data_IF_157843100825
#
_entry.id   IF_157843100825
#
_cell.length_a   1.000
_cell.length_b   1.000
_cell.length_c   1.000
_cell.angle_alpha   90.00
_cell.angle_beta   90.00
_cell.angle_gamma   90.00
#
_symmetry.space_group_name_H-M   'P 1'
#
loop_
_entity.id
_entity.type
_entity.pdbx_description
1 polymer ?
#
# COMPACT_ATOMS: atom_id res chain seq x y z
N UNK A 1 -7.20 11.49 -20.61
CA UNK A 1 -6.80 10.88 -19.43
C UNK A 1 -7.35 10.84 -18.53
N UNK A 2 -8.06 9.04 -18.15
CA UNK A 2 -8.88 9.65 -16.66
C UNK A 2 -7.58 9.26 -15.42
N UNK A 3 -8.12 10.68 -14.70
CA UNK A 3 -6.84 10.56 -13.32
C UNK A 3 -7.28 9.67 -12.37
N UNK A 4 -6.94 8.57 -11.72
CA UNK A 4 -7.26 7.54 -10.70
C UNK A 4 -7.63 8.82 -9.73
N UNK A 5 -6.94 10.04 -9.18
CA UNK A 5 -6.79 10.97 -8.24
C UNK A 5 -7.35 12.28 -9.02
N UNK A 6 -7.92 12.69 -8.25
CA UNK A 6 -8.65 14.48 -8.54
C UNK A 6 -7.57 15.42 -7.65
N UNK A 7 -6.13 14.78 -6.94
CA UNK A 7 -5.32 15.64 -6.29
C UNK A 7 -3.87 15.18 -6.78
N UNK A 8 -2.95 15.85 -6.42
CA UNK A 8 -1.43 15.29 -7.47
C UNK A 8 -0.91 14.84 -6.85
N UNK A 9 -1.05 14.10 -6.20
CA UNK A 9 -0.67 12.44 -5.45
C UNK A 9 -1.31 11.93 -4.21
N UNK A 10 -0.93 10.75 -3.81
CA UNK A 10 -1.68 10.17 -3.10
C UNK A 10 -1.81 8.68 -2.95
N UNK A 11 -1.90 7.89 -2.01
CA UNK A 11 -2.40 6.66 -1.71
C UNK A 11 -3.41 5.93 -1.71
N UNK A 12 -3.50 4.82 -3.15
CA UNK A 12 -4.53 3.90 -3.73
C UNK A 12 -4.84 3.02 -2.57
N UNK A 13 -5.70 2.34 -2.01
CA UNK A 13 -6.31 1.20 -1.53
C UNK A 13 -6.31 0.16 -2.27
N UNK A 14 -5.30 -0.78 -2.64
CA UNK A 14 -4.91 -1.90 -3.40
C UNK A 14 -5.52 -3.40 -2.04
N UNK A 15 -6.30 -4.32 -2.93
CA UNK A 15 -6.90 -4.96 -1.98
C UNK A 15 -5.54 -6.30 -1.19
N UNK A 16 -4.75 -6.07 -0.70
CA UNK A 16 -3.86 -6.65 -0.16
C UNK A 16 -3.89 -6.62 1.25
N UNK A 17 -3.52 -7.29 2.26
CA UNK A 17 -3.41 -7.56 4.12
C UNK A 17 -2.33 -8.52 4.26
N UNK A 18 -1.64 -8.01 5.41
CA UNK A 18 -1.28 -8.54 6.72
C UNK A 18 -1.71 -10.25 6.69
N UNK A 19 -0.20 -10.67 6.21
CA UNK A 19 -0.35 -12.41 6.45
C UNK A 19 -1.03 -12.45 7.92
N UNK A 20 -1.25 -13.36 8.63
CA UNK A 20 -1.78 -13.54 9.75
C UNK A 20 -0.51 -13.41 10.52
N UNK A 21 0.74 -14.15 10.56
CA UNK A 21 1.84 -15.01 11.39
C UNK A 21 2.56 -13.56 11.34
N UNK A 22 2.57 -12.34 10.59
CA UNK A 22 3.26 -10.74 10.37
C UNK A 22 2.69 -10.23 11.26
N UNK A 23 1.47 -10.28 11.66
CA UNK A 23 0.84 -9.32 12.23
C UNK A 23 1.03 -8.81 13.71
N UNK A 24 1.44 -7.80 14.42
CA UNK A 24 2.18 -7.24 15.44
C UNK A 24 3.90 -7.27 14.99
N UNK A 25 4.37 -8.25 13.78
CA UNK A 25 5.69 -8.70 13.83
C UNK A 25 6.33 -7.37 13.15
N UNK A 26 7.53 -6.67 13.44
CA UNK A 26 8.36 -5.90 12.79
C UNK A 26 9.12 -6.97 11.33
N UNK A 27 10.09 -6.01 11.00
CA UNK A 27 10.59 -6.99 9.42
C UNK A 27 11.89 -8.11 10.56
N UNK A 28 11.67 -9.41 10.00
CA UNK A 28 12.05 -10.19 10.52
C UNK A 28 12.16 -11.28 9.30
N UNK A 29 13.13 -12.48 9.01
CA UNK A 29 13.66 -13.04 7.89
C UNK A 29 11.94 -13.59 7.47
N UNK A 30 11.29 -14.06 8.41
CA UNK A 30 9.97 -14.93 8.30
C UNK A 30 8.71 -13.63 7.09
N UNK A 31 8.96 -12.50 8.02
CA UNK A 31 7.91 -11.36 7.89
C UNK A 31 8.95 -9.87 7.46
N UNK A 32 9.19 -10.34 5.80
CA UNK A 32 9.56 -9.17 4.66
C UNK A 32 9.08 -8.98 3.59
N UNK A 33 9.44 -7.75 2.66
CA UNK A 33 8.75 -7.49 1.80
C UNK A 33 7.80 -8.53 0.88
N UNK A 34 8.59 -9.61 0.79
CA UNK A 34 7.78 -10.88 -0.44
C UNK A 34 6.87 -11.32 1.03
N UNK A 35 7.03 -11.66 2.27
CA UNK A 35 6.25 -12.39 3.42
C UNK A 35 5.32 -12.17 4.05
N UNK A 36 5.25 -10.23 4.32
CA UNK A 36 4.29 -9.96 5.08
C UNK A 36 3.06 -9.46 4.53
N UNK A 37 3.11 -9.70 3.17
CA UNK A 37 1.63 -9.69 2.47
C UNK A 37 1.11 -10.49 1.48
N UNK A 38 -0.31 -10.74 1.30
CA UNK A 38 -0.93 -11.68 -0.02
C UNK A 38 -2.01 -10.69 -0.19
N UNK A 39 -2.48 -10.93 -1.73
CA UNK A 39 -3.29 -10.37 -2.52
C UNK A 39 -4.62 -11.26 -1.87
N UNK A 40 -6.13 -10.22 -1.40
CA UNK A 40 -6.95 -10.57 -0.82
C UNK A 40 -8.13 -11.49 -2.05
N UNK A 41 -7.77 -10.65 -3.49
CA UNK A 41 -8.72 -11.47 -4.41
C UNK A 41 -8.26 -12.77 -5.01
N UNK A 42 -7.02 -13.45 -4.35
CA UNK A 42 -6.75 -14.33 -4.84
C UNK A 42 -6.03 -14.94 -6.43
N UNK A 43 -6.09 -13.33 -7.00
CA UNK A 43 -5.63 -13.12 -8.02
C UNK A 43 -4.57 -13.61 -8.51
N UNK A 44 -3.34 -13.61 -7.65
CA UNK A 44 -2.31 -13.66 -7.75
C UNK A 44 -1.56 -15.12 -5.99
N UNK A 45 -0.53 -15.56 -6.29
CA UNK A 45 0.05 -16.35 -5.31
C UNK A 45 0.72 -15.93 -4.53
N UNK A 46 0.42 -15.60 -3.31
CA UNK A 46 1.34 -14.83 -2.26
C UNK A 46 1.46 -13.31 -1.93
N UNK A 47 3.12 -12.67 -2.85
CA UNK A 47 3.61 -11.68 -2.63
C UNK A 47 4.21 -11.49 -4.12
N UNK A 48 3.87 -12.12 -4.93
CA UNK A 48 4.08 -11.99 -6.50
C UNK A 48 3.61 -10.18 -6.91
N UNK A 49 4.42 -9.34 -7.76
CA UNK A 49 3.95 -8.85 -8.17
C UNK A 49 3.71 -7.30 -6.82
N UNK A 50 3.85 -7.43 -6.02
CA UNK A 50 3.77 -6.66 -4.57
C UNK A 50 5.86 -5.84 -5.02
N UNK A 51 5.74 -4.39 -4.43
CA UNK A 51 6.28 -3.90 -4.55
C UNK A 51 6.62 -2.82 -3.29
N UNK A 52 7.45 -2.81 -2.36
CA UNK A 52 7.28 -2.01 -1.10
C UNK A 52 8.14 -0.93 -1.29
N UNK A 53 8.43 0.10 -0.46
CA UNK A 53 9.32 0.79 -0.53
C UNK A 53 9.95 0.58 0.39
N UNK A 54 11.40 1.14 0.37
CA UNK A 54 13.05 0.95 0.96
C UNK A 54 13.00 0.07 2.11
N UNK A 55 12.03 1.02 2.79
CA UNK A 55 12.06 0.27 4.38
C UNK A 55 10.75 -0.41 4.87
N UNK A 56 9.94 -0.53 3.99
CA UNK A 56 8.59 -0.96 4.33
C UNK A 56 8.43 -2.87 3.45
N UNK A 57 7.12 -3.60 4.12
CA UNK A 57 6.63 -3.32 5.16
C UNK A 57 7.14 -3.59 6.64
N UNK A 58 7.34 -2.35 7.10
CA UNK A 58 8.12 -2.26 8.28
C UNK A 58 7.07 -2.65 9.84
N UNK A 59 5.84 -2.65 9.80
CA UNK A 59 4.83 -2.67 10.43
C UNK A 59 5.07 -1.53 11.92
N UNK A 60 5.33 -0.53 11.38
CA UNK A 60 5.28 0.75 12.20
C UNK A 60 4.65 0.49 12.85
N UNK A 61 4.39 0.57 14.76
CA UNK A 61 3.72 0.51 15.97
C UNK A 61 2.61 -0.63 15.75
N UNK A 62 3.22 -1.74 14.84
CA UNK A 62 2.63 -3.30 15.00
C UNK A 62 1.04 -3.24 14.90
N UNK A 63 0.79 -2.19 13.87
CA UNK A 63 -0.93 -2.09 13.60
C UNK A 63 -1.02 -2.11 11.92
N UNK A 64 0.05 -2.14 11.46
CA UNK A 64 -0.05 -1.71 9.85
C UNK A 64 -0.55 -2.94 9.02
N UNK A 65 -1.36 -3.17 9.07
CA UNK A 65 -2.16 -4.71 8.85
C UNK A 65 -2.38 -4.44 7.24
N UNK A 66 -2.33 -3.18 6.49
CA UNK A 66 -2.97 -3.12 5.33
C UNK A 66 -1.97 -2.20 4.86
N UNK A 67 -2.16 -1.73 3.37
CA UNK A 67 -1.05 -1.23 2.70
C UNK A 67 -2.11 0.09 1.46
N UNK A 68 -1.12 1.31 0.93
CA UNK A 68 -1.42 1.76 -0.48
C UNK A 68 -0.63 1.96 -0.97
N UNK A 69 -0.94 1.60 -2.30
CA UNK A 69 -0.35 2.04 -3.44
C UNK A 69 0.31 3.67 -3.45
N UNK A 70 1.29 3.81 -3.67
CA UNK A 70 1.72 5.28 -4.12
C UNK A 70 1.64 6.06 -5.34
N UNK A 71 1.07 6.98 -5.66
CA UNK A 71 0.46 7.49 -7.20
C UNK A 71 0.98 9.05 -6.93
N UNK A 72 1.44 9.76 -7.88
CA UNK A 72 1.35 11.21 -8.15
C UNK A 72 1.69 11.66 -9.68
N UNK A 73 1.02 12.71 -10.02
CA UNK A 73 1.43 13.58 -11.35
C UNK A 73 3.36 13.36 -11.90
N UNK A 74 4.08 13.35 -10.85
CA UNK A 74 5.32 13.14 -10.55
C UNK A 74 5.71 11.75 -10.52
N UNK A 75 7.20 11.64 -10.86
CA UNK A 75 8.12 10.50 -10.42
C UNK A 75 7.85 10.30 -9.19
N UNK A 76 7.91 10.68 -7.96
CA UNK A 76 7.57 10.36 -6.72
C UNK A 76 6.60 11.66 -5.93
N UNK A 77 6.01 10.94 -4.88
CA UNK A 77 5.25 11.13 -4.17
C UNK A 77 5.75 12.43 -3.25
N UNK A 78 5.43 13.97 -3.53
CA UNK A 78 6.09 14.87 -2.49
C UNK A 78 5.80 14.72 -0.61
N UNK A 79 6.11 13.56 -0.44
CA UNK A 79 6.39 13.77 1.61
C UNK A 79 7.70 14.23 1.98
N UNK A 80 7.39 14.02 3.30
CA UNK A 80 8.63 14.53 3.83
C UNK A 80 10.18 13.53 3.40
N UNK A 81 9.83 12.35 3.08
CA UNK A 81 10.28 11.58 2.88
C UNK A 81 9.78 11.10 1.45
N UNK A 82 10.44 11.34 0.21
CA UNK A 82 9.67 11.13 -1.33
C UNK A 82 9.64 9.97 -1.54
N UNK A 83 8.47 9.39 -1.81
CA UNK A 83 8.04 7.73 -1.69
C UNK A 83 8.16 7.70 -3.43
N UNK A 84 8.52 6.68 -4.10
CA UNK A 84 8.78 6.46 -5.32
C UNK A 84 7.06 5.96 -5.89
N UNK A 85 6.39 6.60 -6.76
CA UNK A 85 5.50 6.00 -7.59
C UNK A 85 5.42 4.29 -8.10
N UNK A 86 4.55 3.84 -7.65
CA UNK A 86 4.14 2.29 -8.52
C UNK A 86 4.61 1.83 -7.01
N UNK A 87 5.22 2.02 -5.69
CA UNK A 87 5.73 1.35 -4.96
C UNK A 87 4.57 1.34 -3.92
N UNK A 88 4.37 0.33 -2.73
CA UNK A 88 3.82 0.47 -1.80
C UNK A 88 4.32 0.50 -0.28
N UNK A 89 3.39 1.44 0.57
CA UNK A 89 3.70 1.30 2.11
C UNK A 89 2.31 0.54 2.77
N UNK A 90 2.74 0.19 4.14
CA UNK A 90 2.08 -0.33 5.08
C UNK A 90 1.01 0.92 6.09
N UNK A 91 0.01 0.87 5.92
CA UNK A 91 -0.53 1.57 6.62
C UNK A 91 -1.96 0.70 7.87
N UNK A 92 -2.03 1.28 8.62
CA UNK A 92 -3.00 1.01 9.62
C UNK A 92 -4.27 0.88 8.67
N UNK A 93 -4.87 -0.17 8.85
CA UNK A 93 -6.33 -0.55 7.88
C UNK A 93 -7.35 0.38 8.19
N UNK A 94 -7.46 1.26 9.30
CA UNK A 94 -8.74 2.58 9.35
C UNK A 94 -8.31 3.68 8.76
N UNK A 95 -6.81 3.45 8.01
CA UNK A 95 -6.40 4.77 7.55
C UNK A 95 -6.80 5.55 6.08
N UNK A 96 -7.64 6.52 6.19
CA UNK A 96 -8.02 7.01 4.98
C UNK A 96 -8.27 8.50 5.12
N UNK A 97 -8.62 9.27 3.82
CA UNK A 97 -8.89 10.41 3.43
C UNK A 97 -8.71 11.86 4.86
N UNK A 98 -9.91 11.14 5.72
CA UNK A 98 -10.09 11.76 7.09
C UNK A 98 -8.98 11.47 8.19
N UNK A 99 -8.33 10.79 7.70
CA UNK A 99 -7.56 10.51 9.78
C UNK A 99 -6.63 10.91 9.46
N UNK A 100 -5.50 11.74 10.93
CA UNK A 100 -5.01 11.96 11.30
C UNK A 100 -3.37 11.80 10.44
N UNK A 101 -2.80 12.37 9.49
CA UNK A 101 -1.58 12.07 8.92
C UNK A 101 -0.24 13.13 9.18
N UNK A 102 0.69 12.45 9.86
CA UNK A 102 1.85 13.51 10.67
C UNK A 102 2.16 14.60 9.84
N UNK A 103 2.73 15.78 10.14
CA UNK A 103 3.35 16.56 9.06
C UNK A 103 3.74 15.94 8.37
N UNK A 104 4.05 16.69 6.91
CA UNK A 104 4.57 15.84 5.87
C UNK A 104 4.48 14.84 5.16
N UNK A 105 3.54 14.32 5.81
CA UNK A 105 2.97 13.26 5.45
C UNK A 105 1.46 13.16 4.69
N UNK A 106 0.66 14.49 4.84
CA UNK A 106 -0.19 14.56 4.13
C UNK A 106 -0.26 13.99 2.36
N UNK A 107 1.22 13.82 1.47
CA UNK A 107 1.22 13.98 -0.18
C UNK A 107 0.96 12.25 0.12
N UNK A 108 0.79 11.33 1.20
CA UNK A 108 0.68 10.28 0.71
C UNK A 108 -0.52 9.36 1.27
N UNK A 109 -1.84 10.32 1.78
CA UNK A 109 -3.01 10.43 2.18
C UNK A 109 -3.94 9.09 1.62
N UNK A 110 -4.47 8.72 1.78
CA UNK A 110 -5.59 7.63 1.31
C UNK A 110 -6.44 8.49 0.11
N UNK A 111 -6.70 8.26 -0.98
CA UNK A 111 -7.28 9.08 -1.81
C UNK A 111 -8.34 8.41 -3.10
N UNK A 112 -8.44 7.11 -2.81
CA UNK A 112 -9.21 6.16 -4.04
C UNK A 112 -8.70 5.11 -3.32
N UNK A 113 -9.67 4.17 -3.84
CA UNK A 113 -9.86 2.45 -3.93
C UNK A 113 -9.96 2.18 -5.31
N UNK A 114 -9.15 0.82 -5.21
CA UNK A 114 -9.14 0.39 -6.80
C UNK A 114 -9.51 -1.26 -6.37
N UNK A 115 -10.80 -1.83 -7.30
CA UNK A 115 -10.97 -2.89 -6.88
C UNK A 115 -11.07 -3.81 -8.42
N UNK A 116 -10.48 -4.77 -8.24
CA UNK A 116 -10.17 -6.18 -9.08
C UNK A 116 -11.85 -6.62 -9.11
N UNK A 117 -12.38 -7.43 -10.56
CA UNK A 117 -13.10 -8.26 -10.59
C UNK A 117 -12.76 -9.15 -11.81
N UNK A 118 -12.23 -9.90 -11.76
CA UNK A 118 -11.46 -11.01 -13.29
C UNK A 118 -13.08 -11.39 -14.04
N UNK A 119 -13.07 -11.23 -15.60
CA UNK A 119 -13.90 -11.25 -16.30
C UNK A 119 -14.31 -12.60 -16.61
N UNK A 120 -15.22 -13.10 -16.46
CA UNK A 120 -15.46 -14.96 -16.53
C UNK A 120 -14.54 -15.41 -17.97
N UNK A 121 -13.84 -16.09 -17.85
CA UNK A 121 -13.55 -16.88 -19.10
C UNK A 121 -11.82 -16.45 -19.86
N UNK A 122 -11.44 -15.78 -19.23
CA UNK A 122 -9.93 -15.39 -19.37
C UNK A 122 -8.92 -15.40 -18.35
N UNK A 123 -8.33 -16.52 -18.69
CA UNK A 123 -6.95 -17.33 -17.47
C UNK A 123 -5.35 -17.01 -18.64
#
# INVERSE_FOLDING_TARGET
>A
MSVILPQPSGGVWVGVKRVPRCIGQHLTPACNKTHSFYWTDGSANGYEAMKFQPNEPDNNGGNENCALLMISYGPKVPAEHPLNIGQMIDVPCSQNANSYWPPGSKPRQNRAYVCGRRTPGYG
#
